data_IF_489107704662
#
_entry.id   IF_489107704662
#
_cell.length_a   1.000
_cell.length_b   1.000
_cell.length_c   1.000
_cell.angle_alpha   90.00
_cell.angle_beta   90.00
_cell.angle_gamma   90.00
#
_symmetry.space_group_name_H-M   'P 1'
#
loop_
_entity.id
_entity.type
_entity.pdbx_description
1 polymer ?
#
# COMPACT_ATOMS: atom_id res chain seq x y z
N UNK A 1 20.23 -20.44 -1.51
CA UNK A 1 18.79 -20.92 -1.22
C UNK A 1 18.01 -20.14 -0.47
N UNK A 2 17.09 -19.28 -0.77
CA UNK A 2 16.27 -18.33 0.45
C UNK A 2 15.27 -19.45 1.43
N UNK A 3 15.45 -19.55 2.35
CA UNK A 3 14.41 -20.31 2.98
C UNK A 3 12.89 -19.57 2.70
N UNK A 4 12.02 -20.86 2.26
CA UNK A 4 11.03 -19.99 2.00
C UNK A 4 10.44 -20.18 3.56
N UNK A 5 9.94 -18.53 3.70
CA UNK A 5 9.21 -18.45 4.76
C UNK A 5 7.71 -18.99 5.20
N UNK A 6 7.99 -19.28 6.24
CA UNK A 6 6.53 -20.08 6.73
C UNK A 6 5.42 -19.09 7.16
N UNK A 7 4.33 -18.64 6.56
CA UNK A 7 3.47 -17.38 7.21
C UNK A 7 2.35 -18.38 6.70
N UNK A 8 1.43 -17.75 8.13
CA UNK A 8 0.04 -18.36 8.60
C UNK A 8 -0.02 -17.29 9.49
N UNK A 9 -1.92 -16.96 8.96
CA UNK A 9 -2.29 -15.88 9.69
C UNK A 9 -3.83 -16.54 10.24
N UNK A 10 -4.20 -16.79 11.55
CA UNK A 10 -5.09 -17.17 12.40
C UNK A 10 -5.92 -15.91 12.09
N UNK A 11 -6.76 -16.23 11.58
CA UNK A 11 -8.07 -15.25 11.42
C UNK A 11 -9.08 -15.32 10.81
N UNK A 12 -10.49 -14.83 11.38
CA UNK A 12 -11.52 -14.86 10.31
C UNK A 12 -12.29 -14.20 9.01
N UNK A 13 -12.88 -14.19 7.97
CA UNK A 13 -13.16 -13.75 6.71
C UNK A 13 -13.53 -12.28 6.87
N UNK A 14 -14.68 -12.48 8.18
CA UNK A 14 -15.38 -11.22 8.42
C UNK A 14 -14.47 -10.29 9.11
N UNK A 15 -13.59 -10.46 9.43
CA UNK A 15 -12.63 -9.53 10.38
C UNK A 15 -11.82 -8.72 10.25
N UNK A 16 -12.67 -7.05 10.52
CA UNK A 16 -11.87 -5.75 9.96
C UNK A 16 -10.73 -6.08 10.16
N UNK A 17 -10.16 -6.56 11.36
CA UNK A 17 -8.44 -6.74 11.97
C UNK A 17 -7.51 -7.00 11.17
N UNK A 18 -8.15 -8.33 10.77
CA UNK A 18 -7.90 -9.46 9.89
C UNK A 18 -7.38 -8.87 8.80
N UNK A 19 -8.58 -8.19 7.88
CA UNK A 19 -8.48 -7.60 6.88
C UNK A 19 -7.18 -6.41 6.67
N UNK A 20 -6.84 -5.73 7.49
CA UNK A 20 -5.46 -5.00 7.23
C UNK A 20 -4.60 -5.71 7.21
N UNK A 21 -4.31 -6.81 7.98
CA UNK A 21 -3.30 -7.80 7.80
C UNK A 21 -3.30 -8.30 6.32
N UNK A 22 -4.52 -9.06 5.83
CA UNK A 22 -4.43 -9.40 4.80
C UNK A 22 -3.83 -8.38 3.31
N UNK A 23 -4.32 -7.38 3.84
CA UNK A 23 -4.20 -6.01 2.53
C UNK A 23 -2.48 -5.83 2.27
N UNK A 24 -1.55 -5.56 3.73
CA UNK A 24 -1.08 -5.54 4.19
C UNK A 24 0.12 -6.63 3.40
N UNK A 25 -0.34 -7.85 3.49
CA UNK A 25 0.71 -9.27 2.94
C UNK A 25 0.39 -8.99 1.78
N UNK A 26 -0.86 -8.98 1.05
CA UNK A 26 -0.95 -8.66 -0.76
C UNK A 26 -0.33 -7.65 -1.13
N UNK A 27 -0.61 -6.12 -0.85
CA UNK A 27 0.29 -5.40 -1.17
C UNK A 27 1.91 -5.86 -1.24
N UNK A 28 2.52 -6.33 -0.47
CA UNK A 28 3.65 -7.04 -0.10
C UNK A 28 4.26 -8.30 -1.96
N UNK A 29 2.88 -8.60 -1.92
CA UNK A 29 2.86 -9.93 -3.35
C UNK A 29 3.60 -11.86 -1.89
N UNK A 30 3.46 -11.37 -0.77
CA UNK A 30 3.72 -12.64 0.02
C UNK A 30 2.58 -13.66 0.23
N UNK A 31 2.75 -14.74 -0.27
CA UNK A 31 2.08 -15.97 -0.40
C UNK A 31 1.78 -16.55 1.74
N UNK A 32 0.91 -16.63 2.07
CA UNK A 32 0.40 -16.79 3.08
C UNK A 32 -0.85 -17.95 2.96
N UNK A 33 -0.95 -18.33 4.04
CA UNK A 33 -2.07 -19.50 4.36
C UNK A 33 -3.25 -19.20 5.50
N UNK A 34 -4.36 -18.93 5.47
CA UNK A 34 -5.59 -18.89 5.96
C UNK A 34 -5.95 -19.74 7.20
N UNK A 35 -5.78 -20.04 8.50
CA UNK A 35 -5.89 -20.28 9.05
C UNK A 35 -7.48 -19.99 9.74
N UNK A 36 -8.70 -20.62 9.10
CA UNK A 36 -9.95 -20.40 9.54
C UNK A 36 -10.02 -20.37 11.35
N UNK A 37 -10.33 -18.80 12.40
CA UNK A 37 -11.02 -19.35 13.70
C UNK A 37 -12.83 -19.18 13.65
N UNK A 38 -13.01 -20.21 14.05
CA UNK A 38 -14.44 -20.07 14.44
C UNK A 38 -14.80 -18.89 15.75
N UNK A 39 -15.69 -18.21 15.42
CA UNK A 39 -16.06 -16.89 16.08
C UNK A 39 -17.41 -17.32 17.35
N UNK A 40 -17.39 -18.62 16.81
CA UNK A 40 -18.65 -18.75 17.47
C UNK A 40 -18.96 -20.27 18.38
N UNK A 41 -17.91 -21.14 19.04
CA UNK A 41 -17.84 -22.19 19.56
C UNK A 41 -16.49 -23.08 19.56
N UNK A 42 -15.53 -22.80 20.64
CA UNK A 42 -14.35 -23.11 20.69
C UNK A 42 -13.01 -22.63 19.99
N UNK A 43 -12.56 -21.76 20.69
CA UNK A 43 -11.28 -20.77 20.19
C UNK A 43 -10.15 -22.52 19.78
N UNK A 44 -9.88 -22.34 18.51
CA UNK A 44 -8.38 -23.95 18.47
C UNK A 44 -7.26 -23.62 19.53
N UNK A 45 -7.08 -25.09 19.74
CA UNK A 45 -6.07 -25.22 20.96
C UNK A 45 -4.64 -24.64 20.53
N UNK A 46 -4.60 -24.42 19.08
CA UNK A 46 -3.56 -23.48 18.61
C UNK A 46 -3.29 -21.83 19.09
N UNK A 47 -4.68 -21.43 18.72
CA UNK A 47 -4.58 -19.83 19.65
C UNK A 47 -4.69 -19.48 20.99
N UNK A 48 -5.01 -21.04 21.30
CA UNK A 48 -4.60 -20.62 23.13
C UNK A 48 -3.46 -21.19 23.46
N UNK A 49 -2.36 -21.35 22.95
CA UNK A 49 -1.33 -22.15 22.67
C UNK A 49 -0.53 -21.06 22.59
N UNK A 50 -0.81 -20.24 21.49
CA UNK A 50 0.06 -18.87 21.21
C UNK A 50 -0.40 -18.04 21.73
N UNK A 51 -1.47 -17.58 21.98
CA UNK A 51 -1.62 -16.08 22.34
C UNK A 51 -2.60 -16.45 23.93
N UNK A 52 -1.91 -16.80 25.12
CA UNK A 52 -1.49 -16.78 26.52
C UNK A 52 -2.19 -15.40 26.98
N UNK A 53 -2.40 -14.29 26.36
CA UNK A 53 -2.19 -13.03 26.76
C UNK A 53 -3.46 -12.38 26.44
N UNK A 54 -4.21 -12.03 25.32
CA UNK A 54 -5.00 -11.66 24.39
C UNK A 54 -6.30 -12.33 24.08
N UNK A 55 -5.81 -13.56 23.68
CA UNK A 55 -6.72 -14.82 22.96
C UNK A 55 -7.68 -13.88 21.76
N UNK A 56 -7.09 -13.14 21.17
CA UNK A 56 -7.97 -12.06 19.78
C UNK A 56 -7.11 -12.29 18.84
N UNK A 57 -7.76 -12.57 17.35
CA UNK A 57 -7.60 -12.33 16.48
C UNK A 57 -7.12 -11.19 15.60
N UNK A 58 -6.36 -10.66 14.61
CA UNK A 58 -5.66 -11.74 13.80
C UNK A 58 -4.39 -12.21 14.29
N UNK A 59 -3.75 -12.97 14.30
CA UNK A 59 -2.08 -13.46 14.83
C UNK A 59 -1.78 -14.00 13.71
N UNK A 60 -0.67 -13.55 13.25
CA UNK A 60 0.77 -13.60 12.21
C UNK A 60 1.23 -14.61 13.28
N UNK A 61 1.76 -15.88 12.44
CA UNK A 61 3.00 -16.69 12.51
C UNK A 61 3.41 -16.71 11.50
N UNK A 62 4.95 -15.88 11.24
CA UNK A 62 5.95 -15.85 11.20
C UNK A 62 7.63 -17.61 11.43
N UNK A 63 7.31 -17.93 10.77
CA UNK A 63 8.41 -19.45 10.96
C UNK A 63 8.55 -19.37 12.54
N UNK A 64 7.37 -19.98 12.99
CA UNK A 64 6.68 -20.68 13.99
C UNK A 64 6.77 -19.31 14.99
N UNK A 65 7.10 -18.24 15.35
CA UNK A 65 6.86 -16.83 15.73
C UNK A 65 5.66 -15.83 15.81
N UNK A 66 4.37 -16.25 16.93
CA UNK A 66 3.39 -15.47 16.85
C UNK A 66 3.81 -13.97 17.08
N UNK A 67 2.96 -13.24 16.23
CA UNK A 67 2.77 -12.06 16.53
C UNK A 67 1.33 -11.88 16.45
N UNK A 68 0.79 -10.88 17.61
CA UNK A 68 -0.20 -10.44 18.18
C UNK A 68 -0.28 -8.88 17.33
N UNK A 69 -2.15 -8.58 17.41
CA UNK A 69 -2.22 -7.64 17.18
C UNK A 69 -1.97 -6.43 15.81
N UNK A 70 -3.55 -6.40 15.15
CA UNK A 70 -3.18 -6.19 13.55
C UNK A 70 -2.35 -4.97 13.22
N UNK A 71 -2.23 -3.78 14.33
CA UNK A 71 -1.50 -2.93 13.79
C UNK A 71 0.18 -3.02 14.01
N UNK A 72 0.17 -4.11 14.98
CA UNK A 72 1.75 -4.13 15.61
C UNK A 72 2.41 -5.59 14.30
N UNK A 73 1.91 -6.29 13.49
CA UNK A 73 1.48 -6.89 12.41
C UNK A 73 1.50 -6.41 11.66
N UNK A 74 1.25 -5.37 10.67
CA UNK A 74 1.11 -4.47 9.93
C UNK A 74 2.38 -3.83 10.08
N UNK A 75 3.10 -3.18 11.03
CA UNK A 75 4.20 -2.69 11.17
C UNK A 75 5.17 -3.59 10.88
N UNK A 76 5.40 -4.89 11.49
CA UNK A 76 6.02 -5.76 11.23
C UNK A 76 6.32 -6.10 10.22
N UNK A 77 5.06 -6.06 8.99
CA UNK A 77 4.83 -6.74 7.49
C UNK A 77 5.87 -5.58 6.65
N UNK A 78 5.62 -4.49 7.13
CA UNK A 78 6.53 -3.24 6.37
C UNK A 78 7.96 -3.41 6.78
N UNK A 79 8.45 -3.84 7.87
CA UNK A 79 9.76 -3.82 8.91
C UNK A 79 10.38 -5.37 8.08
N UNK A 80 10.09 -6.24 8.27
CA UNK A 80 10.75 -7.39 7.12
C UNK A 80 10.16 -7.41 6.28
N UNK A 81 9.49 -6.77 5.64
CA UNK A 81 9.25 -6.87 3.77
C UNK A 81 9.39 -5.47 3.32
N UNK A 82 10.46 -4.46 3.60
CA UNK A 82 10.75 -3.18 3.32
C UNK A 82 10.50 -3.20 2.11
N UNK A 83 9.94 -2.18 1.39
CA UNK A 83 10.09 -2.03 -0.16
C UNK A 83 11.54 -1.99 -0.61
N UNK A 84 11.82 -3.29 -1.39
CA UNK A 84 13.00 -3.01 -1.61
C UNK A 84 13.49 -2.43 -2.49
N UNK A 85 12.56 -1.67 -3.49
CA UNK A 85 13.01 -0.47 -4.33
C UNK A 85 13.92 0.78 -4.41
N UNK A 86 13.96 0.76 -3.11
CA UNK A 86 14.81 2.07 -2.57
C UNK A 86 15.79 2.04 -1.36
N UNK A 87 15.67 0.44 -0.85
CA UNK A 87 17.01 0.20 0.16
C UNK A 87 17.41 -1.21 -0.41
N UNK A 88 17.36 -1.72 -1.98
CA UNK A 88 18.34 -2.53 -1.93
C UNK A 88 19.08 -1.53 -3.17
N UNK A 89 20.34 -2.37 -3.93
CA UNK A 89 21.64 -1.62 -4.37
C UNK A 89 22.20 -2.50 -5.28
N UNK A 90 22.65 -2.23 -6.36
CA UNK A 90 23.22 -3.24 -8.06
C UNK A 90 21.98 -3.57 -8.61
N UNK A 91 22.05 -4.33 -8.85
CA UNK A 91 20.71 -5.41 -9.58
C UNK A 91 19.20 -4.88 -9.53
N UNK A 92 19.07 -5.43 -8.31
CA UNK A 92 18.08 -5.91 -7.21
C UNK A 92 16.97 -4.50 -7.68
N UNK A 93 17.90 -3.13 -7.48
CA UNK A 93 17.52 -1.51 -7.26
C UNK A 93 16.98 -1.40 -8.38
N UNK A 94 18.11 -2.02 -9.82
CA UNK A 94 17.83 -1.14 -11.27
C UNK A 94 16.51 -1.92 -11.39
N UNK A 95 16.47 -3.43 -10.95
CA UNK A 95 15.64 -4.08 -11.72
C UNK A 95 14.14 -3.16 -10.76
N UNK A 96 13.91 -2.93 -9.54
CA UNK A 96 12.65 -2.82 -9.28
C UNK A 96 12.59 -1.19 -9.58
N UNK A 97 13.38 0.07 -10.12
CA UNK A 97 13.47 1.04 -10.49
C UNK A 97 12.84 0.94 -11.87
N UNK A 98 13.10 -0.14 -12.92
CA UNK A 98 12.56 -0.47 -14.02
C UNK A 98 11.10 -0.77 -14.05
N UNK A 99 10.51 -1.54 -13.10
CA UNK A 99 9.31 -2.20 -12.55
C UNK A 99 8.46 -0.65 -12.15
N UNK A 100 8.97 0.26 -11.76
CA UNK A 100 8.34 1.47 -11.10
C UNK A 100 8.06 2.03 -12.28
N UNK A 101 9.05 2.25 -13.17
CA UNK A 101 9.17 3.35 -14.56
C UNK A 101 7.78 2.65 -15.18
N UNK A 102 7.47 1.50 -15.68
CA UNK A 102 6.96 0.75 -16.74
C UNK A 102 5.52 0.68 -15.83
N UNK A 103 5.37 0.95 -14.80
CA UNK A 103 4.26 0.97 -14.21
C UNK A 103 3.71 2.62 -14.20
N UNK A 104 4.53 3.38 -13.89
CA UNK A 104 4.20 4.78 -14.11
C UNK A 104 4.27 5.35 -15.76
N UNK A 105 5.17 4.52 -17.09
CA UNK A 105 4.41 4.82 -18.07
C UNK A 105 3.27 3.98 -18.44
N UNK A 106 2.79 2.92 -17.77
CA UNK A 106 1.20 2.05 -18.07
C UNK A 106 0.26 3.12 -17.41
N UNK A 107 0.42 4.38 -16.30
CA UNK A 107 -0.58 5.17 -15.55
C UNK A 107 -0.49 6.46 -16.85
N UNK A 108 0.83 7.11 -17.51
CA UNK A 108 0.80 8.00 -18.03
C UNK A 108 0.11 8.15 -19.74
N UNK A 109 0.20 6.24 -20.35
CA UNK A 109 -0.92 5.87 -20.88
C UNK A 109 -2.31 6.06 -20.50
N UNK A 110 -2.83 6.09 -19.58
CA UNK A 110 -4.12 6.42 -19.06
C UNK A 110 -4.58 7.58 -18.83
N UNK A 111 -3.10 8.44 -19.00
CA UNK A 111 -3.75 10.20 -18.77
C UNK A 111 -3.44 10.35 -20.41
N UNK A 112 -4.97 10.84 -20.71
CA UNK A 112 -5.60 11.31 -22.00
C UNK A 112 -4.86 12.78 -21.97
N UNK A 113 -5.66 12.98 -23.44
CA UNK A 113 -5.67 14.51 -23.50
C UNK A 113 -6.35 15.74 -22.45
N UNK A 114 -6.40 14.93 -21.42
CA UNK A 114 -7.54 15.59 -20.77
C UNK A 114 -6.96 16.44 -19.53
N UNK A 115 -7.36 17.43 -18.70
CA UNK A 115 -6.92 18.14 -17.49
C UNK A 115 -6.53 16.88 -16.04
N UNK A 116 -7.72 15.91 -16.43
CA UNK A 116 -7.65 15.50 -15.04
C UNK A 116 -7.65 13.85 -15.64
N UNK A 117 -7.16 12.67 -15.01
CA UNK A 117 -7.30 11.71 -15.38
C UNK A 117 -9.04 11.18 -15.66
N UNK A 118 -9.73 11.56 -14.65
CA UNK A 118 -11.41 11.56 -15.17
C UNK A 118 -12.14 12.43 -16.33
N UNK A 119 -10.97 12.63 -16.97
CA UNK A 119 -11.18 13.87 -18.20
C UNK A 119 -11.27 15.29 -17.33
N UNK A 120 -12.71 16.03 -17.48
CA UNK A 120 -12.97 17.14 -17.11
C UNK A 120 -13.35 17.57 -15.67
N UNK A 121 -13.28 16.77 -15.20
CA UNK A 121 -13.59 16.40 -13.60
C UNK A 121 -12.40 16.10 -12.72
N UNK A 122 -11.96 16.63 -11.45
CA UNK A 122 -11.36 15.50 -10.33
C UNK A 122 -11.65 13.98 -9.92
N UNK A 123 -11.06 13.07 -10.59
CA UNK A 123 -11.57 12.03 -10.28
C UNK A 123 -10.79 11.36 -8.97
N UNK A 124 -11.26 9.91 -8.70
CA UNK A 124 -10.62 9.39 -7.29
C UNK A 124 -8.86 8.97 -7.95
N UNK A 125 -8.46 9.23 -9.10
CA UNK A 125 -7.49 8.51 -9.51
C UNK A 125 -6.57 10.05 -9.24
N UNK A 126 -7.41 11.27 -9.79
CA UNK A 126 -6.22 12.23 -9.10
C UNK A 126 -6.07 12.66 -7.92
N UNK A 127 -7.00 12.26 -7.15
CA UNK A 127 -6.82 12.09 -5.55
C UNK A 127 -5.99 11.16 -5.00
N UNK A 128 -5.84 9.83 -6.08
CA UNK A 128 -4.89 9.16 -5.61
C UNK A 128 -3.68 9.33 -5.68
N UNK A 129 -3.38 9.92 -6.94
CA UNK A 129 -2.13 10.46 -7.51
C UNK A 129 -1.85 11.63 -7.13
N UNK A 130 -2.33 12.58 -6.61
CA UNK A 130 -1.62 13.88 -5.98
C UNK A 130 -0.51 13.88 -5.37
N UNK A 131 -0.88 12.92 -3.80
CA UNK A 131 0.09 13.06 -3.08
C UNK A 131 1.33 12.17 -3.15
N UNK A 132 1.12 11.41 -4.31
CA UNK A 132 2.43 10.50 -4.88
C UNK A 132 4.03 11.67 -5.97
N UNK A 133 2.77 12.38 -6.37
CA UNK A 133 3.86 13.92 -7.39
C UNK A 133 4.62 14.20 -5.73
N UNK A 134 3.79 14.84 -5.16
CA UNK A 134 5.23 15.02 -3.88
C UNK A 134 6.34 14.14 -3.54
N UNK A 135 5.97 12.75 -3.59
CA UNK A 135 7.30 11.89 -3.80
C UNK A 135 7.72 11.90 -5.03
N UNK A 136 7.77 12.23 -5.76
CA UNK A 136 8.53 12.29 -7.28
C UNK A 136 9.88 12.67 -6.93
N UNK A 137 9.93 13.95 -6.25
CA UNK A 137 11.12 14.73 -6.19
C UNK A 137 12.32 13.50 -5.32
N UNK A 138 11.44 12.60 -4.08
CA UNK A 138 12.23 11.79 -3.51
C UNK A 138 12.28 10.77 -4.21
N UNK A 139 11.92 10.00 -5.43
CA UNK A 139 12.41 9.17 -5.79
C UNK A 139 13.49 9.25 -7.12
N UNK A 140 13.10 10.19 -7.72
CA UNK A 140 14.31 11.14 -8.51
C UNK A 140 15.59 11.34 -7.99
N UNK A 141 15.32 11.52 -6.81
CA UNK A 141 17.05 11.77 -5.78
C UNK A 141 17.67 10.29 -5.22
N UNK A 142 16.53 9.32 -4.94
CA UNK A 142 17.28 7.89 -4.35
C UNK A 142 17.32 7.37 -5.45
N UNK A 143 16.30 7.18 -6.67
CA UNK A 143 16.55 6.50 -7.99
C UNK A 143 17.85 7.08 -8.77
N UNK A 144 18.20 8.22 -8.94
CA UNK A 144 19.02 8.79 -10.01
C UNK A 144 18.55 8.60 -11.12
N UNK A 145 17.25 8.97 -11.86
CA UNK A 145 16.57 9.43 -12.91
C UNK A 145 15.07 10.09 -12.55
N UNK A 146 15.03 10.57 -13.89
CA UNK A 146 14.03 12.18 -13.84
C UNK A 146 12.21 11.41 -14.62
N UNK A 147 11.49 11.46 -13.55
CA UNK A 147 10.11 11.14 -14.13
C UNK A 147 9.32 12.48 -15.52
N UNK A 148 10.48 13.44 -15.13
CA UNK A 148 9.96 14.41 -16.40
C UNK A 148 10.73 13.92 -17.77
N UNK A 149 11.90 12.90 -17.85
CA UNK A 149 12.30 12.42 -19.01
C UNK A 149 11.50 11.02 -19.43
N UNK A 150 10.93 10.21 -18.12
CA UNK A 150 10.24 8.85 -18.08
C UNK A 150 9.00 8.91 -18.77
N UNK A 151 8.30 10.43 -17.90
CA UNK A 151 7.08 10.11 -18.44
C UNK A 151 6.31 11.81 -18.69
N UNK A 152 6.85 12.82 -19.40
CA UNK A 152 6.47 13.86 -19.50
C UNK A 152 5.00 14.46 -19.45
N UNK A 153 3.85 13.77 -20.01
CA UNK A 153 2.78 14.04 -19.69
C UNK A 153 2.27 14.05 -17.80
N UNK A 154 2.80 13.23 -17.34
CA UNK A 154 2.29 12.71 -16.01
C UNK A 154 3.03 14.18 -15.05
N UNK A 155 4.45 14.56 -15.83
CA UNK A 155 4.78 15.45 -14.82
C UNK A 155 4.34 16.94 -15.47
N UNK A 156 4.02 16.89 -16.30
CA UNK A 156 2.74 18.30 -16.85
C UNK A 156 1.82 18.54 -16.23
N UNK A 157 1.12 17.34 -15.78
CA UNK A 157 -0.02 17.31 -14.90
C UNK A 157 0.19 17.44 -13.52
N UNK A 158 1.58 17.19 -13.10
CA UNK A 158 1.72 17.44 -11.34
C UNK A 158 2.22 18.43 -11.44
N UNK A 159 2.62 19.35 -12.61
CA UNK A 159 3.11 20.51 -12.34
C UNK A 159 2.19 21.84 -12.34
N UNK A 160 1.24 21.19 -13.08
CA UNK A 160 -0.47 21.61 -12.64
C UNK A 160 -1.14 21.56 -11.83
N UNK A 161 -1.01 20.86 -10.88
CA UNK A 161 -1.80 20.95 -9.59
C UNK A 161 -0.84 20.75 -8.33
N UNK A 162 0.11 20.53 -8.07
CA UNK A 162 1.67 20.56 -7.06
C UNK A 162 1.47 22.22 -6.68
N UNK A 163 1.16 23.36 -8.00
CA UNK A 163 0.91 24.61 -7.11
C UNK A 163 -0.23 25.13 -6.23
N UNK A 164 -1.30 23.58 -6.11
CA UNK A 164 -2.48 23.50 -5.19
C UNK A 164 -3.41 23.89 -6.25
N UNK A 165 -4.16 22.89 -5.82
CA UNK A 165 -5.70 22.51 -6.33
C UNK A 165 -6.62 24.19 -5.22
N UNK A 166 -6.98 24.56 -5.72
CA UNK A 166 -7.55 25.67 -5.75
C UNK A 166 -9.17 25.03 -5.07
N UNK A 167 -9.84 24.37 -4.52
CA UNK A 167 -10.78 23.96 -3.94
C UNK A 167 -11.59 24.96 -3.47
N UNK A 168 -12.42 25.43 -4.60
CA UNK A 168 -13.48 25.99 -4.47
C UNK A 168 -14.79 25.70 -3.34
N UNK A 169 -14.57 25.75 -2.15
CA UNK A 169 -15.51 25.26 -1.05
C UNK A 169 -16.96 26.62 -1.32
N UNK A 170 -18.03 26.04 -2.39
CA UNK A 170 -19.07 26.03 -2.72
C UNK A 170 -19.87 26.70 -0.48
N UNK A 171 -19.31 27.26 -0.03
CA UNK A 171 -19.91 27.52 1.47
C UNK A 171 -21.58 28.02 1.20
N UNK A 172 -22.45 27.38 0.59
CA UNK A 172 -24.09 27.77 1.21
C UNK A 172 -24.50 28.26 2.12
N UNK A 173 -23.50 29.94 2.49
CA UNK A 173 -24.52 30.45 3.87
C UNK A 173 -26.02 29.91 3.54
N UNK A 174 -26.49 29.25 4.20
CA UNK A 174 -28.03 29.55 4.13
C UNK A 174 -28.51 30.58 5.24
N UNK A 175 -29.01 31.80 4.41
CA UNK A 175 -29.75 32.73 5.02
C UNK A 175 -30.64 32.47 6.08
N UNK A 176 -30.59 32.04 7.23
CA UNK A 176 -32.25 31.96 8.02
C UNK A 176 -32.47 33.40 7.96
N UNK A 177 -33.60 33.61 7.46
CA UNK A 177 -34.87 34.51 8.13
C UNK A 177 -36.03 34.18 8.50
#
# INVERSE_FOLDING_TARGET
MASSDHIVLLDFLGSPFGMRVRLALAAKGIEYQIEEEDSTQSKSSLLLKLDTVHKKIPVLIHNGKPICESLIIVAYIDEVWKDRLWTANGEEQEAGKKEFIDRIKLLEGELKSNPYFGGETLDFLDIAFLPLYYWFHTFETFGKFSIEAECPKLAAWGKRYGGGIRVRLSTSRSSAT
#
